data_IF_371237050130
#
_entry.id   IF_371237050130
#
_cell.length_a   1.000
_cell.length_b   1.000
_cell.length_c   1.000
_cell.angle_alpha   90.00
_cell.angle_beta   90.00
_cell.angle_gamma   90.00
#
_symmetry.space_group_name_H-M   'P 1'
#
loop_
_entity.id
_entity.type
_entity.pdbx_description
1 polymer ?
#
# COMPACT_ATOMS: atom_id res chain seq x y z
N UNK A 1 -18.56 4.54 -2.30
CA UNK A 1 -18.57 3.65 -2.60
C UNK A 1 -17.00 2.80 -3.67
N UNK A 2 -16.97 1.95 -3.31
CA UNK A 2 -15.93 1.47 -3.75
C UNK A 2 -16.24 0.12 -5.07
N UNK A 3 -15.61 -0.05 -6.00
CA UNK A 3 -16.31 -0.69 -7.66
C UNK A 3 -15.11 -0.67 -8.26
N UNK A 4 -14.92 -1.77 -9.16
CA UNK A 4 -13.29 -2.33 -9.97
C UNK A 4 -13.46 -0.71 -10.91
N UNK A 5 -12.13 -0.28 -11.02
CA UNK A 5 -11.67 0.59 -12.33
C UNK A 5 -10.35 -0.02 -12.99
N UNK A 6 -10.25 0.80 -14.26
CA UNK A 6 -9.23 0.42 -14.85
C UNK A 6 -7.98 1.17 -13.64
N UNK A 7 -6.72 0.81 -13.91
CA UNK A 7 -5.52 1.97 -13.19
C UNK A 7 -4.84 2.69 -14.09
N UNK A 8 -5.30 2.28 -15.72
CA UNK A 8 -4.13 3.28 -16.63
C UNK A 8 -4.68 4.48 -16.58
N UNK A 9 -5.44 4.82 -16.35
CA UNK A 9 -6.23 6.22 -16.20
C UNK A 9 -6.19 7.01 -14.75
N UNK A 10 -5.59 6.00 -13.59
CA UNK A 10 -5.51 6.41 -12.31
C UNK A 10 -4.94 7.79 -12.19
N UNK A 11 -5.79 8.46 -11.72
CA UNK A 11 -5.09 10.09 -11.10
C UNK A 11 -4.35 10.42 -10.05
N UNK A 12 -4.03 9.32 -9.20
CA UNK A 12 -2.87 8.64 -8.30
C UNK A 12 -1.57 8.44 -9.12
N UNK A 13 -1.48 7.59 -9.82
CA UNK A 13 -0.34 6.80 -10.54
C UNK A 13 -0.14 8.15 -11.47
N UNK A 14 -0.54 9.26 -12.07
CA UNK A 14 -0.75 10.26 -13.16
C UNK A 14 0.15 11.26 -11.80
N UNK A 15 -0.19 11.50 -10.69
CA UNK A 15 -0.07 12.62 -9.77
C UNK A 15 1.89 12.29 -9.26
N UNK A 16 1.89 10.49 -9.14
CA UNK A 16 2.90 10.12 -8.27
C UNK A 16 4.32 9.91 -9.43
N UNK A 17 3.49 10.17 -10.84
CA UNK A 17 4.85 9.89 -11.89
C UNK A 17 4.89 8.18 -11.45
N UNK A 18 4.06 7.76 -11.68
CA UNK A 18 4.07 6.02 -11.78
C UNK A 18 3.46 5.63 -13.09
N UNK A 19 4.38 4.92 -14.09
CA UNK A 19 4.16 4.47 -15.31
C UNK A 19 3.01 3.55 -15.49
N UNK A 20 2.31 3.51 -16.38
CA UNK A 20 1.44 2.36 -16.51
C UNK A 20 1.40 1.01 -16.60
N UNK A 21 3.10 0.67 -17.21
CA UNK A 21 3.71 -0.27 -16.77
C UNK A 21 4.44 -0.73 -15.96
N UNK A 22 4.09 0.18 -14.69
CA UNK A 22 4.95 -0.13 -13.21
C UNK A 22 3.81 -1.13 -12.39
N UNK A 23 3.89 -2.34 -11.89
CA UNK A 23 3.57 -2.63 -10.59
C UNK A 23 3.00 -1.80 -9.15
N UNK A 24 2.28 -1.43 -8.75
CA UNK A 24 2.07 -1.23 -7.51
C UNK A 24 1.44 -2.15 -6.83
N UNK A 25 2.43 -2.11 -5.84
CA UNK A 25 1.76 -2.63 -4.31
C UNK A 25 1.16 -1.70 -3.40
N UNK A 26 0.41 -1.30 -3.29
CA UNK A 26 -0.78 -0.90 -2.30
C UNK A 26 -0.47 -1.19 -0.73
N UNK A 27 -0.25 -0.24 0.07
CA UNK A 27 -0.75 -0.02 1.52
C UNK A 27 -1.43 0.75 1.62
N UNK A 28 -2.83 1.57 2.20
CA UNK A 28 -3.70 1.81 2.51
C UNK A 28 -4.17 1.85 3.93
N UNK A 29 -3.82 3.07 4.83
CA UNK A 29 -4.30 3.14 6.16
C UNK A 29 -3.35 3.62 7.01
N UNK A 30 -3.73 3.38 8.45
CA UNK A 30 -2.76 4.27 9.48
C UNK A 30 -1.38 3.06 9.72
N UNK A 31 -0.29 4.26 9.64
CA UNK A 31 0.91 3.33 9.76
C UNK A 31 1.20 3.87 11.19
N UNK A 32 0.96 2.50 12.28
CA UNK A 32 1.40 2.01 13.53
C UNK A 32 2.75 1.20 13.66
N UNK A 33 3.12 1.71 14.90
CA UNK A 33 4.29 0.15 14.63
C UNK A 33 3.99 -1.18 14.55
N UNK A 34 2.82 -1.49 14.98
CA UNK A 34 2.37 -2.63 15.27
C UNK A 34 1.68 -3.15 13.97
N UNK A 35 1.85 -2.61 12.46
CA UNK A 35 1.06 -2.86 11.60
C UNK A 35 2.45 -3.55 10.56
N UNK A 36 3.26 -4.13 10.84
CA UNK A 36 4.55 -4.49 10.44
C UNK A 36 4.68 -4.07 8.96
N UNK A 37 4.72 -2.77 9.07
CA UNK A 37 5.47 -1.82 7.71
C UNK A 37 6.75 -2.13 7.75
N UNK A 38 7.64 -2.59 8.37
CA UNK A 38 9.37 -3.01 8.65
C UNK A 38 9.22 -3.73 6.97
N UNK A 39 8.05 -4.79 6.97
CA UNK A 39 7.85 -5.95 6.01
C UNK A 39 8.15 -5.00 4.46
N UNK A 40 7.31 -4.21 4.42
CA UNK A 40 7.36 -3.44 2.87
C UNK A 40 8.50 -2.58 2.50
N UNK A 41 9.36 -2.22 3.62
CA UNK A 41 10.57 -1.55 3.53
C UNK A 41 11.46 -2.22 3.13
N UNK A 42 11.95 -3.61 3.81
CA UNK A 42 12.63 -4.69 3.12
C UNK A 42 12.26 -5.41 1.84
N UNK A 43 11.19 -5.76 1.40
CA UNK A 43 10.48 -5.66 -0.28
C UNK A 43 11.13 -5.20 -0.86
N UNK A 44 10.92 -3.42 -0.35
CA UNK A 44 11.63 -2.00 -1.35
C UNK A 44 13.14 -2.25 -1.68
N UNK A 45 13.74 -2.97 -0.90
CA UNK A 45 14.90 -3.36 -0.80
C UNK A 45 15.74 -3.89 -1.17
N UNK A 46 15.28 -5.27 -1.33
CA UNK A 46 15.59 -6.51 -2.12
C UNK A 46 15.05 -6.30 -3.93
N UNK A 47 14.13 -5.21 -3.82
CA UNK A 47 13.20 -5.23 -5.11
C UNK A 47 13.86 -3.76 -5.74
N UNK A 48 14.90 -3.03 -5.07
CA UNK A 48 15.08 -1.41 -5.30
C UNK A 48 15.94 -2.06 -6.98
N UNK A 49 16.63 -2.70 -7.54
CA UNK A 49 16.93 -2.91 -9.05
C UNK A 49 15.92 -3.27 -10.01
N UNK A 50 14.65 -3.59 -9.59
CA UNK A 50 13.37 -3.72 -10.11
C UNK A 50 12.50 -3.11 -10.56
N UNK A 51 13.10 -1.89 -11.74
CA UNK A 51 12.34 -0.86 -12.08
C UNK A 51 10.64 -0.66 -12.31
N UNK A 52 10.24 -1.73 -12.39
CA UNK A 52 8.80 -2.41 -12.33
C UNK A 52 7.96 -2.52 -11.45
N UNK A 53 8.71 -2.33 -10.64
CA UNK A 53 7.48 -2.32 -9.11
C UNK A 53 7.84 -0.93 -7.99
N UNK A 54 6.43 -0.52 -7.53
CA UNK A 54 6.59 0.33 -6.49
C UNK A 54 5.84 0.55 -5.81
N UNK A 55 6.44 0.64 -4.79
CA UNK A 55 5.29 0.35 -3.58
C UNK A 55 4.84 1.97 -3.03
N UNK A 56 4.11 1.70 -3.01
CA UNK A 56 3.05 3.07 -2.58
C UNK A 56 2.17 2.97 -1.37
N UNK A 57 2.76 3.53 -0.16
CA UNK A 57 2.13 3.82 1.26
C UNK A 57 1.33 5.05 1.36
N UNK A 58 0.17 4.88 1.68
CA UNK A 58 -0.33 5.81 1.62
C UNK A 58 -1.43 5.99 3.18
N UNK A 59 -1.17 6.74 3.86
CA UNK A 59 -1.41 7.43 5.15
C UNK A 59 -0.54 7.84 6.11
N UNK A 60 -1.19 7.61 7.28
CA UNK A 60 -0.47 8.48 8.22
C UNK A 60 -0.03 7.84 9.79
N UNK A 61 0.39 8.25 10.60
CA UNK A 61 0.90 7.34 12.09
C UNK A 61 2.06 7.70 12.36
N UNK A 62 2.32 7.00 13.67
CA UNK A 62 3.29 7.41 14.73
C UNK A 62 4.62 6.54 13.81
N UNK A 63 4.45 5.50 12.78
CA UNK A 63 5.76 4.72 12.18
C UNK A 63 6.39 5.58 10.87
N UNK A 64 5.39 6.52 10.49
CA UNK A 64 5.56 6.97 9.01
C UNK A 64 7.30 7.81 9.14
N UNK A 65 7.45 8.15 9.98
CA UNK A 65 9.26 9.73 9.94
C UNK A 65 9.80 8.51 10.05
N UNK A 66 9.53 7.30 10.77
CA UNK A 66 10.72 5.79 10.90
C UNK A 66 10.94 5.17 9.26
N UNK A 67 9.69 4.62 8.66
CA UNK A 67 9.36 4.62 7.53
C UNK A 67 10.21 4.78 6.52
N UNK A 68 10.08 6.36 6.14
CA UNK A 68 10.34 7.36 5.38
C UNK A 68 11.58 7.69 5.84
N UNK A 69 12.44 7.70 6.59
CA UNK A 69 14.00 7.41 6.72
C UNK A 69 14.67 6.37 6.73
N UNK A 70 14.37 4.75 6.94
CA UNK A 70 14.38 3.73 6.39
C UNK A 70 14.29 3.82 4.72
N UNK A 71 13.48 4.37 4.31
CA UNK A 71 13.47 4.33 2.54
C UNK A 71 13.89 5.75 2.13
N UNK A 72 14.64 6.49 2.42
CA UNK A 72 15.41 7.41 1.81
C UNK A 72 15.88 7.48 0.68
N UNK A 73 16.71 6.08 0.61
CA UNK A 73 17.61 6.06 -0.19
C UNK A 73 16.64 5.22 -1.39
N UNK A 74 15.52 4.85 -1.68
CA UNK A 74 14.97 3.79 -2.33
C UNK A 74 14.33 4.59 -3.47
N UNK A 75 14.34 4.27 -5.09
CA UNK A 75 13.57 4.79 -5.97
C UNK A 75 12.40 4.38 -5.55
N UNK A 76 11.96 3.15 -5.77
CA UNK A 76 10.48 2.00 -5.74
C UNK A 76 9.66 2.29 -4.78
N UNK A 77 9.77 3.27 -4.12
CA UNK A 77 8.48 3.27 -2.61
C UNK A 77 8.47 4.81 -3.10
N UNK A 78 6.99 5.03 -2.18
CA UNK A 78 6.80 5.84 -2.38
C UNK A 78 5.39 6.41 -1.38
N UNK A 79 5.74 7.62 -0.93
CA UNK A 79 4.93 8.20 0.33
C UNK A 79 3.67 9.11 0.17
N UNK A 80 2.46 8.69 0.20
CA UNK A 80 1.28 9.32 0.08
C UNK A 80 0.41 9.98 1.42
N UNK A 81 0.36 11.03 1.52
CA UNK A 81 -1.08 11.52 2.62
C UNK A 81 -1.85 11.17 2.89
N UNK A 82 -2.33 11.08 3.88
CA UNK A 82 -4.01 10.47 4.13
C UNK A 82 -4.84 10.81 3.11
N UNK A 83 -6.10 10.22 2.08
CA UNK A 83 -6.57 11.03 1.35
C UNK A 83 -8.50 11.06 1.83
N UNK A 84 -8.88 12.18 1.30
CA UNK A 84 -10.25 11.88 1.31
C UNK A 84 -11.20 10.78 1.29
N UNK A 85 -12.14 10.33 1.81
CA UNK A 85 -13.15 9.50 2.07
C UNK A 85 -13.44 9.15 0.26
N UNK A 86 -13.62 10.55 -0.24
CA UNK A 86 -14.20 10.70 -1.71
C UNK A 86 -13.52 9.89 -2.49
N UNK A 87 -12.17 10.17 -2.38
CA UNK A 87 -11.24 9.79 -3.28
C UNK A 87 -10.74 8.34 -3.05
N UNK A 88 -11.01 7.61 -1.70
CA UNK A 88 -10.87 5.98 -1.93
C UNK A 88 -11.33 5.42 -2.61
N UNK A 89 -12.18 4.99 -3.37
CA UNK A 89 -12.37 3.88 -4.89
C UNK A 89 -11.09 4.50 -5.80
N UNK A 90 -10.76 5.94 -6.07
CA UNK A 90 -9.67 6.31 -6.74
C UNK A 90 -8.39 5.61 -5.92
N UNK A 91 -8.17 5.59 -5.04
CA UNK A 91 -6.75 5.29 -4.46
C UNK A 91 -7.03 3.52 -4.55
N UNK A 92 -7.52 3.08 -4.17
CA UNK A 92 -7.27 1.38 -3.92
C UNK A 92 -7.52 1.18 -5.30
N UNK A 93 -8.04 1.54 -6.14
CA UNK A 93 -8.08 1.16 -7.94
C UNK A 93 -6.47 1.57 -8.07
N UNK A 94 -5.88 2.23 -7.63
CA UNK A 94 -4.04 2.68 -7.98
C UNK A 94 -3.38 1.68 -7.89
N UNK A 95 -3.64 0.11 -7.03
CA UNK A 95 -3.00 -0.68 -6.65
C UNK A 95 -3.50 -2.04 -8.11
N UNK A 96 -2.16 -2.19 -8.39
CA UNK A 96 -1.81 -4.10 -8.62
C UNK A 96 -2.09 -5.14 -8.05
N UNK A 97 -1.70 -4.47 -6.83
CA UNK A 97 -1.35 -5.31 -5.82
C UNK A 97 -2.08 -4.45 -4.38
N UNK A 98 -2.89 -5.33 -3.49
CA UNK A 98 -2.89 -4.84 -2.28
C UNK A 98 -2.30 -5.55 -1.27
N UNK A 99 -1.25 -4.81 -0.51
CA UNK A 99 -0.80 -5.87 0.56
C UNK A 99 -1.08 -5.41 2.34
N UNK A 100 -1.78 -6.62 3.12
CA UNK A 100 -1.91 -6.09 4.07
C UNK A 100 -1.20 -6.82 4.81
N UNK A 101 0.01 -6.04 5.43
CA UNK A 101 0.55 -7.07 6.73
C UNK A 101 -0.27 -7.42 8.11
N UNK A 102 0.00 -8.46 8.45
CA UNK A 102 -0.28 -8.92 9.72
C UNK A 102 0.11 -9.49 10.55
N UNK A 103 0.60 -8.91 11.80
CA UNK A 103 1.60 -9.08 12.75
C UNK A 103 0.74 -10.41 13.60
N UNK A 104 1.46 -11.28 14.24
CA UNK A 104 0.54 -12.30 15.25
C UNK A 104 0.21 -11.80 16.33
N UNK A 105 0.68 -10.56 17.07
CA UNK A 105 -0.18 -10.07 18.45
C UNK A 105 -0.76 -9.35 18.08
N UNK A 106 -1.38 -9.10 17.04
CA UNK A 106 -3.01 -8.55 17.03
C UNK A 106 -3.98 -9.58 16.71
N UNK A 107 -3.48 -10.83 17.22
CA UNK A 107 -4.58 -12.04 17.51
C UNK A 107 -5.70 -11.84 17.97
N UNK A 108 -6.48 -10.12 18.34
CA UNK A 108 -7.68 -10.18 17.80
C UNK A 108 -8.83 -10.77 16.46
N UNK A 109 -9.61 -11.76 16.81
CA UNK A 109 -10.41 -12.23 15.35
C UNK A 109 -11.35 -11.86 14.95
N UNK A 110 -10.52 -10.44 14.47
CA UNK A 110 -11.84 -9.46 14.18
C UNK A 110 -11.51 -9.30 12.52
N UNK A 111 -11.94 -9.07 11.66
CA UNK A 111 -12.24 -8.99 10.21
C UNK A 111 -11.29 -7.76 10.49
N UNK A 112 -10.34 -7.60 9.44
CA UNK A 112 -9.37 -6.10 9.09
C UNK A 112 -10.19 -5.39 8.19
N UNK A 113 -10.90 -4.09 9.24
CA UNK A 113 -11.49 -3.56 8.24
C UNK A 113 -11.07 -3.13 6.76
N UNK A 114 -9.72 -2.82 6.56
CA UNK A 114 -9.26 -2.93 5.05
C UNK A 114 -9.64 -3.85 3.97
N UNK A 115 -9.77 -4.66 4.56
CA UNK A 115 -9.69 -6.03 3.42
C UNK A 115 -11.11 -5.81 2.67
N UNK A 116 -12.22 -5.68 3.38
CA UNK A 116 -13.66 -5.41 2.20
C UNK A 116 -13.02 -4.22 1.77
N UNK A 117 -12.30 -3.25 1.30
CA UNK A 117 -12.33 -2.09 0.69
C UNK A 117 -11.61 -2.48 -0.31
N UNK A 118 -10.44 -3.14 0.00
CA UNK A 118 -9.37 -4.09 -0.88
C UNK A 118 -10.00 -5.06 -2.18
N UNK A 119 -10.78 -5.81 -1.53
CA UNK A 119 -11.66 -7.12 -2.52
C UNK A 119 -12.52 -6.26 -3.62
N UNK A 120 -13.43 -5.06 -2.85
CA UNK A 120 -14.53 -3.85 -3.68
C UNK A 120 -13.66 -3.59 -4.58
N UNK A 121 -12.37 -3.88 -5.07
CA UNK A 121 -11.51 -3.17 -6.10
C UNK A 121 -11.28 -3.94 -7.18
N UNK A 122 -11.83 -5.40 -6.63
CA UNK A 122 -11.05 -6.83 -7.50
C UNK A 122 -9.53 -6.13 -8.06
N UNK A 123 -9.40 -6.24 -6.75
CA UNK A 123 -7.35 -6.53 -6.83
C UNK A 123 -6.73 -7.67 -6.37
N UNK A 124 -5.76 -8.18 -6.84
CA UNK A 124 -5.81 -9.24 -5.78
C UNK A 124 -4.53 -8.73 -4.60
N UNK A 125 -4.74 -9.45 -3.11
CA UNK A 125 -4.39 -9.22 -2.10
C UNK A 125 -3.29 -10.19 -1.16
N UNK A 126 -1.97 -9.40 -1.79
CA UNK A 126 -1.01 -10.34 -0.46
C UNK A 126 -1.09 -10.01 1.22
N UNK A 127 -1.22 -11.21 2.10
CA UNK A 127 -1.93 -11.00 3.24
C UNK A 127 -0.26 -11.44 3.86
N UNK A 128 0.20 -11.08 4.57
CA UNK A 128 1.46 -11.61 5.82
C UNK A 128 0.66 -12.29 6.76
N UNK A 129 0.58 -13.72 7.37
CA UNK A 129 -0.34 -13.96 8.56
C UNK A 129 0.92 -15.11 8.84
N UNK A 130 1.59 -15.04 9.92
CA UNK A 130 2.33 -15.87 10.82
C UNK A 130 1.34 -17.07 11.35
N UNK A 131 2.12 -18.00 11.31
CA UNK A 131 1.82 -19.41 11.29
C UNK A 131 1.74 -19.32 13.19
#
# INVERSE_FOLDING_TARGET
>A
MIYPQNNHDNSYRKKLGISDNQCVVLYSGNMGYKQGLNQIIEMAKLLENNTQIVFLLCGNGAARPGLELLAQDLRNIKFLDLQPIENLNELLNSADIHFLPQQANAADLVMPSKLTGMMASDKPIIVTANQ
#
